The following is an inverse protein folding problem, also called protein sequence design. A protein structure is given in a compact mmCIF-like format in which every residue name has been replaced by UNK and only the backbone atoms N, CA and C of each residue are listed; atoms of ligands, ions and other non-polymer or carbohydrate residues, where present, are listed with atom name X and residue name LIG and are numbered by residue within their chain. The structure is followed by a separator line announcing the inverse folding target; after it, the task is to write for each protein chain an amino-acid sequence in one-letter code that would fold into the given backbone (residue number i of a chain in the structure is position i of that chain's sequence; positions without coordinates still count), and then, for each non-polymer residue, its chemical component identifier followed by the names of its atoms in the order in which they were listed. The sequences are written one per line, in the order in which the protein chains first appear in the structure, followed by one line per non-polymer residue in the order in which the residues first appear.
data_IF_555282082412
#
_entry.id   IF_555282082412
#
_cell.length_a   1.000
_cell.length_b   1.000
_cell.length_c   1.000
_cell.angle_alpha   90.00
_cell.angle_beta   90.00
_cell.angle_gamma   90.00
#
_symmetry.space_group_name_H-M   'P 1'
#
loop_
_entity.id
_entity.type
_entity.pdbx_description
1 polymer ?
#
# COMPACT_ATOMS: atom_id res chain seq x y z
N UNK A 1 -40.25 -5.14 -33.23
CA UNK A 1 -40.35 -5.29 -31.77
C UNK A 1 -38.39 -6.25 -31.94
N UNK A 2 -37.69 -5.41 -31.57
CA UNK A 2 -35.91 -6.18 -31.94
C UNK A 2 -35.69 -6.35 -30.33
N UNK A 3 -35.20 -7.52 -30.57
CA UNK A 3 -34.37 -7.88 -29.48
C UNK A 3 -33.23 -7.86 -29.42
N UNK A 4 -32.42 -6.66 -29.16
CA UNK A 4 -31.28 -6.34 -29.29
C UNK A 4 -30.19 -7.22 -27.98
N UNK A 5 -29.91 -8.21 -28.79
CA UNK A 5 -29.13 -9.27 -28.34
C UNK A 5 -27.97 -8.51 -27.08
N UNK A 6 -27.88 -9.05 -25.81
CA UNK A 6 -26.98 -8.50 -25.00
C UNK A 6 -25.74 -9.39 -25.33
N UNK A 7 -24.79 -8.33 -25.99
CA UNK A 7 -23.16 -9.35 -26.27
C UNK A 7 -22.98 -9.24 -24.55
N UNK A 8 -22.66 -10.51 -24.14
CA UNK A 8 -22.01 -10.42 -22.81
C UNK A 8 -20.44 -10.59 -23.42
N UNK A 9 -19.70 -9.49 -22.93
CA UNK A 9 -18.07 -9.67 -22.86
C UNK A 9 -17.87 -10.62 -21.98
N UNK A 10 -17.72 -11.66 -22.38
CA UNK A 10 -16.92 -11.95 -21.45
C UNK A 10 -15.64 -11.48 -21.48
N UNK A 11 -14.58 -10.91 -20.64
CA UNK A 11 -14.04 -10.58 -19.74
C UNK A 11 -13.22 -11.32 -19.61
N UNK A 12 -11.80 -11.00 -20.12
CA UNK A 12 -10.85 -11.71 -20.00
C UNK A 12 -10.34 -12.10 -18.52
N UNK A 13 -10.52 -12.54 -17.23
CA UNK A 13 -10.24 -12.74 -16.41
C UNK A 13 -8.40 -12.69 -16.65
N UNK A 14 -7.87 -11.77 -16.29
CA UNK A 14 -6.27 -12.34 -16.20
C UNK A 14 -5.84 -13.32 -15.50
N UNK A 15 -5.49 -14.50 -16.46
CA UNK A 15 -5.04 -15.61 -16.08
C UNK A 15 -3.87 -16.06 -14.46
N UNK A 16 -4.38 -16.25 -13.69
CA UNK A 16 -3.36 -15.98 -12.16
C UNK A 16 -2.58 -16.51 -12.57
N UNK A 17 -1.27 -16.09 -12.17
CA UNK A 17 -0.19 -16.80 -12.56
C UNK A 17 0.20 -17.78 -11.05
N UNK A 18 0.49 -19.13 -12.23
CA UNK A 18 1.27 -19.81 -10.95
C UNK A 18 1.33 -19.73 -9.95
N UNK A 19 1.55 -20.43 -8.79
CA UNK A 19 2.46 -20.51 -7.53
C UNK A 19 3.66 -19.93 -7.60
N UNK A 20 4.43 -20.95 -8.52
CA UNK A 20 6.27 -20.64 -9.09
C UNK A 20 6.21 -19.50 -9.64
N UNK A 21 5.27 -19.30 -10.61
CA UNK A 21 5.93 -17.71 -11.38
C UNK A 21 5.20 -16.56 -10.41
N UNK A 22 4.48 -16.60 -9.56
CA UNK A 22 3.99 -15.35 -8.56
C UNK A 22 5.14 -14.58 -8.43
N UNK A 23 6.02 -14.50 -7.91
CA UNK A 23 7.34 -13.72 -7.65
C UNK A 23 7.60 -12.78 -8.55
N UNK A 24 8.07 -13.11 -10.04
CA UNK A 24 8.60 -12.77 -11.19
C UNK A 24 7.28 -12.11 -12.11
N UNK A 25 5.81 -12.43 -11.86
CA UNK A 25 4.84 -12.27 -12.55
C UNK A 25 4.25 -10.47 -12.63
N UNK A 26 4.32 -9.83 -13.53
CA UNK A 26 4.16 -8.63 -14.05
C UNK A 26 2.98 -8.55 -12.82
N UNK A 27 1.66 -8.80 -12.72
CA UNK A 27 0.86 -8.76 -11.73
C UNK A 27 1.80 -8.84 -10.61
N UNK A 28 2.58 -9.46 -9.60
CA UNK A 28 3.29 -9.40 -8.54
C UNK A 28 3.89 -7.72 -8.43
N UNK A 29 4.45 -7.28 -9.55
CA UNK A 29 5.23 -6.26 -9.59
C UNK A 29 4.35 -4.74 -9.59
N UNK A 30 3.36 -5.07 -10.15
CA UNK A 30 2.25 -4.09 -9.79
C UNK A 30 1.87 -3.35 -8.62
N UNK A 31 1.47 -4.95 -8.11
CA UNK A 31 0.86 -5.18 -6.70
C UNK A 31 1.80 -4.48 -5.20
N UNK A 32 3.27 -4.59 -5.99
CA UNK A 32 4.18 -4.70 -5.11
C UNK A 32 4.09 -2.79 -5.16
N UNK A 33 4.08 -1.94 -6.42
CA UNK A 33 4.21 -1.07 -6.75
C UNK A 33 3.29 -0.26 -5.91
N UNK A 34 1.71 -1.18 -6.33
CA UNK A 34 0.63 -0.19 -5.41
C UNK A 34 1.18 -0.24 -4.01
N UNK A 35 1.78 -1.01 -2.99
CA UNK A 35 1.96 -0.95 -1.60
C UNK A 35 3.20 0.11 -1.63
N UNK A 36 4.38 0.40 -2.48
CA UNK A 36 5.18 1.20 -2.52
C UNK A 36 4.99 2.47 -2.29
N UNK A 37 4.05 2.98 -3.36
CA UNK A 37 3.27 3.92 -3.89
C UNK A 37 2.52 4.27 -2.87
N UNK A 38 2.13 4.00 -2.18
CA UNK A 38 0.61 3.48 -0.80
C UNK A 38 1.43 4.69 0.26
N UNK A 39 2.69 4.57 0.41
CA UNK A 39 3.05 5.26 2.02
C UNK A 39 2.83 6.74 1.68
N UNK A 40 3.61 7.39 0.41
CA UNK A 40 3.83 8.73 -0.02
C UNK A 40 2.62 9.49 0.15
N UNK A 41 1.44 8.67 -1.47
CA UNK A 41 -0.29 8.95 -1.47
C UNK A 41 -0.15 8.82 0.10
N UNK A 42 -0.48 8.36 1.01
CA UNK A 42 -0.94 8.50 2.05
C UNK A 42 -0.38 9.59 3.03
N UNK A 43 0.55 9.61 3.57
CA UNK A 43 1.23 10.51 3.72
C UNK A 43 0.49 11.93 3.28
N UNK A 44 0.69 12.59 1.53
CA UNK A 44 0.27 13.88 1.61
C UNK A 44 -1.39 13.69 1.92
N UNK A 45 -2.00 12.75 2.06
CA UNK A 45 -3.56 12.81 2.16
C UNK A 45 -3.74 13.32 3.11
N UNK A 46 -3.04 12.19 4.35
CA UNK A 46 -3.25 12.47 5.61
C UNK A 46 -2.77 13.73 6.42
N UNK A 47 -1.50 14.42 5.70
CA UNK A 47 -1.16 16.02 6.01
C UNK A 47 -2.47 16.64 5.89
N UNK A 48 -2.68 16.65 4.46
CA UNK A 48 -3.79 17.99 4.04
C UNK A 48 -4.87 17.67 4.71
N UNK A 49 -5.47 16.59 5.08
CA UNK A 49 -6.58 16.36 5.66
C UNK A 49 -6.52 16.54 6.78
N UNK A 50 -5.50 16.03 7.87
CA UNK A 50 -5.52 16.63 9.19
C UNK A 50 -5.12 18.26 9.48
N UNK A 51 -4.43 18.90 7.87
CA UNK A 51 -4.26 20.73 8.49
C UNK A 51 -5.47 21.11 7.79
N UNK A 52 -6.06 20.65 7.12
CA UNK A 52 -7.52 21.59 6.81
C UNK A 52 -8.13 21.25 7.70
N UNK A 53 -8.75 20.46 7.88
CA UNK A 53 -9.63 20.02 9.13
C UNK A 53 -9.06 20.77 10.70
N UNK A 54 -7.71 20.62 10.84
CA UNK A 54 -7.77 21.26 12.21
C UNK A 54 -7.75 22.92 11.94
N UNK A 55 -6.72 23.56 11.09
CA UNK A 55 -7.42 25.00 10.47
C UNK A 55 -9.02 25.26 10.09
N UNK A 56 -9.50 24.59 9.24
CA UNK A 56 -11.24 24.64 9.75
C UNK A 56 -11.62 24.73 10.51
N UNK A 57 -11.59 24.05 11.29
CA UNK A 57 -12.34 23.88 13.04
C UNK A 57 -11.90 25.01 13.80
N UNK A 58 -10.49 25.31 13.65
CA UNK A 58 -10.00 26.32 14.74
C UNK A 58 -10.24 27.64 14.05
N UNK A 59 -10.89 27.37 12.42
CA UNK A 59 -11.29 28.98 11.99
C UNK A 59 -12.53 29.03 12.12
N UNK A 60 -13.39 28.60 12.23
CA UNK A 60 -14.84 27.58 12.42
C UNK A 60 -15.19 28.79 12.95
N UNK A 61 -14.89 29.58 14.37
CA UNK A 61 -15.25 30.78 14.95
C UNK A 61 -15.15 32.32 14.21
N UNK A 62 -14.70 32.10 13.03
CA UNK A 62 -14.63 33.78 12.43
C UNK A 62 -15.12 33.20 11.51
N UNK A 63 -16.39 32.52 11.01
CA UNK A 63 -16.90 32.15 9.57
C UNK A 63 -15.79 31.76 8.41
N UNK A 64 -14.75 31.71 8.53
CA UNK A 64 -13.75 31.61 7.70
C UNK A 64 -13.27 30.17 7.73
N UNK A 65 -13.50 29.56 8.76
CA UNK A 65 -13.56 28.18 9.17
C UNK A 65 -14.78 27.21 7.68
N UNK A 66 -15.60 28.08 7.32
CA UNK A 66 -16.88 27.13 6.15
C UNK A 66 -16.07 26.86 5.29
N UNK A 67 -15.52 27.53 4.18
CA UNK A 67 -14.28 27.60 3.09
C UNK A 67 -13.00 27.04 3.18
N UNK A 68 -12.49 26.74 4.35
CA UNK A 68 -11.70 25.51 4.67
C UNK A 68 -12.10 24.28 4.86
N UNK A 69 -13.41 24.18 5.61
CA UNK A 69 -13.51 22.75 5.56
C UNK A 69 -14.57 22.44 4.07
N UNK A 70 -14.98 23.43 3.55
CA UNK A 70 -15.09 23.25 1.81
C UNK A 70 -13.75 22.84 1.19
N UNK A 71 -12.97 23.24 1.10
CA UNK A 71 -11.43 22.94 0.93
C UNK A 71 -11.34 21.24 1.24
N UNK A 72 -11.29 21.19 2.10
CA UNK A 72 -11.31 20.15 2.86
C UNK A 72 -12.00 18.51 2.18
N UNK A 73 -13.37 18.99 1.79
CA UNK A 73 -14.52 17.91 0.80
C UNK A 73 -13.81 18.13 0.04
N UNK A 74 -13.19 19.06 -1.14
CA UNK A 74 -13.10 18.93 -2.24
C UNK A 74 -11.52 18.17 -2.12
N UNK A 75 -10.45 18.17 -1.80
CA UNK A 75 -9.27 17.17 -1.27
C UNK A 75 -10.03 16.17 -0.94
N UNK A 76 -10.55 15.91 -0.02
CA UNK A 76 -11.21 14.39 -0.11
C UNK A 76 -11.86 13.74 -1.42
N UNK A 77 -12.17 14.76 -1.79
CA UNK A 77 -13.05 14.14 -3.32
C UNK A 77 -11.78 13.64 -4.56
N UNK A 78 -10.31 14.63 -4.39
CA UNK A 78 -9.80 14.77 -5.11
C UNK A 78 -8.71 13.35 -5.13
N UNK A 79 -8.01 13.19 -3.62
CA UNK A 79 -7.81 11.86 -3.25
C UNK A 79 -8.45 10.70 -3.32
N UNK A 80 -9.86 10.89 -3.45
CA UNK A 80 -10.57 9.56 -3.11
C UNK A 80 -10.60 9.28 -4.95
N UNK A 81 -10.57 10.23 -5.72
CA UNK A 81 -10.54 9.88 -7.12
C UNK A 81 -9.26 9.76 -7.65
N UNK A 82 -8.06 9.54 -7.30
CA UNK A 82 -6.74 9.29 -7.58
C UNK A 82 -6.35 8.24 -7.13
N UNK A 83 -7.30 7.68 -5.64
CA UNK A 83 -7.30 6.15 -5.52
C UNK A 83 -7.52 5.17 -6.09
N UNK A 84 -8.90 5.64 -6.78
CA UNK A 84 -9.89 4.89 -7.64
C UNK A 84 -8.79 4.88 -8.92
N UNK A 85 -8.38 5.81 -9.57
CA UNK A 85 -7.41 6.00 -10.87
C UNK A 85 -6.22 4.35 -10.18
N UNK A 86 -5.47 4.75 -9.26
CA UNK A 86 -4.46 3.68 -8.94
C UNK A 86 -5.34 2.50 -8.57
N UNK A 87 -5.97 1.85 -8.09
CA UNK A 87 -6.68 0.71 -8.09
C UNK A 87 -7.31 0.34 -9.49
N UNK A 88 -7.21 1.06 -10.44
CA UNK A 88 -8.04 0.57 -11.62
C UNK A 88 -6.69 0.41 -12.50
N UNK A 89 -5.47 1.16 -12.42
CA UNK A 89 -4.32 0.91 -13.09
C UNK A 89 -3.37 0.24 -12.74
N UNK A 90 -3.16 -0.56 -10.74
CA UNK A 90 -2.38 -0.88 -10.57
C UNK A 90 -2.99 -2.34 -10.24
N UNK A 91 -4.65 -2.70 -9.86
CA UNK A 91 -4.89 -3.53 -9.03
C UNK A 91 -5.87 -4.34 -10.18
N UNK A 92 -6.29 -3.78 -11.20
CA UNK A 92 -6.87 -3.92 -12.43
C UNK A 92 -9.03 -4.44 -12.04
N UNK A 93 -8.80 -3.30 -10.92
CA UNK A 93 -10.10 -3.23 -10.39
C UNK A 93 -11.17 -2.09 -10.80
N UNK A 94 -12.30 -1.89 -11.30
CA UNK A 94 -13.45 -1.13 -11.45
C UNK A 94 -14.11 -0.87 -10.04
N UNK A 95 -14.09 0.35 -10.32
CA UNK A 95 -14.96 0.82 -8.76
C UNK A 95 -15.92 1.78 -9.57
N UNK A 96 -17.15 1.74 -8.94
CA UNK A 96 -17.86 2.83 -9.62
C UNK A 96 -17.48 4.50 -9.42
N UNK A 97 -17.78 5.35 -10.81
CA UNK A 97 -17.10 6.36 -10.11
C UNK A 97 -18.40 7.07 -9.16
N UNK A 98 -18.02 8.36 -8.76
CA UNK A 98 -18.81 9.26 -7.29
C UNK A 98 -20.14 10.56 -8.17
N UNK A 99 -20.84 9.75 -7.51
CA UNK A 99 -21.78 10.91 -7.77
C UNK A 99 -21.57 12.38 -7.75
N UNK A 100 -21.42 13.23 -8.84
CA UNK A 100 -21.27 14.56 -8.86
C UNK A 100 -21.90 15.41 -7.93
N UNK A 101 -22.04 16.35 -7.35
CA UNK A 101 -21.88 17.79 -6.53
C UNK A 101 -23.27 18.21 -6.96
N UNK A 102 -24.14 18.20 -6.96
CA UNK A 102 -25.52 19.16 -7.54
C UNK A 102 -25.27 20.31 -6.57
N UNK A 103 -24.76 21.72 -6.97
CA UNK A 103 -25.31 22.57 -6.45
C UNK A 103 -26.79 23.21 -6.25
N UNK A 104 -27.65 23.56 -5.14
CA UNK A 104 -28.74 23.72 -4.90
C UNK A 104 -29.17 24.91 -5.06
N UNK A 105 -28.07 25.86 -4.79
CA UNK A 105 -28.21 28.06 -4.50
C UNK A 105 -26.89 28.40 -5.47
N UNK A 106 -27.40 29.15 -6.21
CA UNK A 106 -26.69 30.37 -6.80
C UNK A 106 -25.73 30.68 -6.01
N UNK A 107 -24.35 30.85 -6.63
CA UNK A 107 -23.22 32.09 -5.71
C UNK A 107 -22.36 31.39 -4.91
N UNK A 108 -21.62 31.97 -4.34
CA UNK A 108 -20.05 31.18 -3.70
C UNK A 108 -20.66 30.50 -2.15
N UNK A 109 -21.36 31.13 -1.26
CA UNK A 109 -21.75 30.52 -0.11
C UNK A 109 -22.62 29.27 -0.78
N UNK A 110 -23.69 29.12 -1.58
CA UNK A 110 -24.01 28.38 -2.22
C UNK A 110 -23.01 27.35 -2.34
N UNK A 111 -22.20 27.50 -3.20
CA UNK A 111 -20.83 26.33 -3.52
C UNK A 111 -20.45 25.60 -2.35
N UNK A 112 -20.16 27.03 -1.46
CA UNK A 112 -19.38 26.15 0.11
C UNK A 112 -20.03 25.62 0.99
N UNK A 113 -21.51 25.32 0.74
CA UNK A 113 -22.14 25.30 2.19
C UNK A 113 -22.91 23.48 1.28
N UNK A 114 -23.15 23.45 -0.09
CA UNK A 114 -23.08 21.99 -0.82
C UNK A 114 -22.03 21.25 -0.89
N UNK A 115 -20.98 22.06 -0.38
CA UNK A 115 -19.33 20.88 -0.36
C UNK A 115 -19.45 20.20 1.02
N UNK A 116 -19.57 21.53 2.23
CA UNK A 116 -19.65 20.56 3.42
C UNK A 116 -20.80 20.17 3.34
N UNK A 117 -21.83 19.67 2.92
CA UNK A 117 -23.01 18.86 3.17
C UNK A 117 -22.15 17.52 2.32
N UNK A 118 -21.97 17.29 1.35
CA UNK A 118 -20.82 16.40 0.59
C UNK A 118 -20.33 15.35 1.23
N UNK A 119 -21.22 14.10 1.42
CA UNK A 119 -20.96 12.91 2.42
C UNK A 119 -19.67 12.26 1.48
N UNK A 120 -19.22 12.13 0.18
CA UNK A 120 -18.43 11.34 -0.25
C UNK A 120 -16.99 12.09 -0.50
N UNK A 121 -16.44 14.00 0.09
CA UNK A 121 -15.89 14.48 0.53
C UNK A 121 -15.64 14.31 1.76
N UNK A 122 -16.38 14.22 2.57
CA UNK A 122 -15.92 13.80 4.03
C UNK A 122 -15.65 12.49 4.07
N UNK A 123 -15.79 11.38 2.81
CA UNK A 123 -15.96 9.83 3.16
C UNK A 123 -14.50 9.80 3.17
N UNK A 124 -13.55 10.18 2.05
CA UNK A 124 -12.56 10.43 1.00
C UNK A 124 -11.28 11.00 2.21
N UNK A 125 -12.31 12.11 3.23
CA UNK A 125 -10.84 12.60 3.89
C UNK A 125 -10.79 11.69 5.01
N UNK A 126 -11.84 10.90 5.36
CA UNK A 126 -11.72 10.09 6.65
C UNK A 126 -10.69 8.86 5.93
N UNK A 127 -11.03 8.05 4.52
CA UNK A 127 -10.48 7.19 4.27
C UNK A 127 -8.80 7.43 4.41
N UNK A 128 -8.53 8.76 3.82
CA UNK A 128 -6.75 9.05 4.04
C UNK A 128 -6.38 9.05 5.32
N UNK A 129 -7.10 9.73 6.21
CA UNK A 129 -6.85 9.70 7.44
C UNK A 129 -6.94 8.03 8.40
N UNK A 130 -7.88 7.42 8.02
CA UNK A 130 -7.89 5.63 8.31
C UNK A 130 -6.60 4.67 7.51
N UNK A 131 -6.34 5.24 6.22
CA UNK A 131 -5.52 4.11 5.77
C UNK A 131 -4.50 4.29 6.11
N UNK A 132 -3.56 5.25 6.97
CA UNK A 132 -2.36 6.15 6.85
C UNK A 132 -1.45 4.74 7.71
N UNK A 133 -2.28 4.27 8.76
CA UNK A 133 -1.15 3.03 9.17
C UNK A 133 -1.25 1.62 8.43
N UNK A 134 -2.41 1.58 7.68
CA UNK A 134 -2.23 0.33 6.45
C UNK A 134 -1.80 0.75 5.63
N UNK A 135 -1.30 1.93 5.49
CA UNK A 135 0.02 2.46 4.10
C UNK A 135 1.47 1.56 4.44
N UNK A 136 1.23 2.29 5.54
CA UNK A 136 2.83 2.31 6.76
C UNK A 136 3.08 0.93 7.00
N UNK A 137 1.86 -0.10 7.39
CA UNK A 137 1.86 -1.50 7.57
C UNK A 137 2.23 -2.32 6.11
N UNK A 138 1.44 -1.83 5.40
CA UNK A 138 1.74 -2.57 3.79
C UNK A 138 3.23 -2.08 3.18
N UNK A 139 3.60 -0.82 3.16
CA UNK A 139 5.04 -0.69 2.53
C UNK A 139 5.92 -1.65 3.22
N UNK A 140 6.01 -1.60 4.74
CA UNK A 140 6.95 -2.17 6.02
C UNK A 140 7.26 -3.60 5.34
N UNK A 141 6.06 -3.96 5.20
CA UNK A 141 6.14 -5.61 5.21
C UNK A 141 6.13 -6.03 3.81
N UNK A 142 5.79 -5.29 3.25
CA UNK A 142 6.33 -5.54 1.58
C UNK A 142 7.86 -5.15 0.91
N UNK A 143 8.36 -4.12 1.65
CA UNK A 143 9.83 -3.96 1.69
C UNK A 143 10.38 -5.28 2.16
N UNK A 144 10.44 -5.25 3.99
CA UNK A 144 11.00 -6.27 4.33
C UNK A 144 10.86 -7.17 3.63
N UNK A 145 10.10 -7.95 3.60
CA UNK A 145 9.81 -9.28 2.51
C UNK A 145 10.36 -9.45 1.53
N UNK A 146 10.53 -8.46 0.66
CA UNK A 146 11.24 -8.61 -0.52
C UNK A 146 12.41 -8.16 -0.07
N UNK A 147 13.33 -7.36 0.34
CA UNK A 147 14.73 -7.36 0.48
C UNK A 147 15.13 -7.98 1.38
N UNK A 148 14.77 -8.54 2.32
CA UNK A 148 15.11 -10.13 3.44
C UNK A 148 15.35 -11.03 2.51
N UNK A 149 14.14 -11.57 1.74
CA UNK A 149 13.46 -12.58 1.41
C UNK A 149 14.68 -12.43 -0.51
N UNK A 150 14.96 -11.93 -0.68
CA UNK A 150 16.36 -12.15 -2.12
C UNK A 150 17.39 -11.80 -1.35
N UNK A 151 18.00 -11.08 0.01
CA UNK A 151 18.79 -11.34 1.12
C UNK A 151 19.51 -12.54 0.82
N UNK A 152 18.42 -13.03 1.55
CA UNK A 152 18.45 -14.52 2.00
C UNK A 152 18.80 -15.83 0.28
N UNK A 153 17.99 -15.26 -0.16
CA UNK A 153 18.42 -15.79 -1.26
C UNK A 153 19.40 -15.79 -2.02
N UNK A 154 20.05 -14.71 -2.09
CA UNK A 154 21.11 -14.46 -2.84
C UNK A 154 22.21 -14.93 -1.90
N UNK A 155 22.20 -15.16 -0.94
CA UNK A 155 23.30 -15.52 0.23
C UNK A 155 24.40 -16.28 -0.77
N UNK A 156 24.22 -17.23 -1.28
CA UNK A 156 25.40 -18.39 -1.62
C UNK A 156 26.30 -17.03 -2.81
N UNK A 157 25.31 -16.46 -3.23
CA UNK A 157 26.38 -15.85 -4.42
C UNK A 157 27.27 -14.42 -3.97
N UNK A 158 26.49 -14.29 -2.96
CA UNK A 158 27.65 -13.02 -2.10
C UNK A 158 28.63 -13.34 -1.10
N UNK A 159 28.27 -14.56 -0.59
CA UNK A 159 28.96 -14.51 1.06
C UNK A 159 30.30 -14.89 1.01
N UNK A 160 31.11 -15.17 -0.38
CA UNK A 160 32.83 -14.89 -0.45
C UNK A 160 33.30 -13.58 -0.16
N UNK A 161 32.30 -12.87 0.28
CA UNK A 161 32.60 -11.13 0.45
C UNK A 161 33.31 -11.01 1.80
N UNK A 162 32.56 -11.91 2.31
CA UNK A 162 32.70 -12.10 4.50
C UNK A 162 34.10 -12.51 4.26
N UNK A 163 34.21 -13.34 3.94
CA UNK A 163 36.00 -13.92 3.97
C UNK A 163 37.18 -13.22 3.16
N UNK A 164 36.58 -12.37 2.13
CA UNK A 164 37.54 -11.43 1.84
C UNK A 164 37.88 -10.19 2.15
N UNK A 165 36.87 -9.44 2.83
CA UNK A 165 36.64 -7.86 3.39
C UNK A 165 36.68 -7.59 4.83
N UNK A 166 36.14 -9.04 5.65
CA UNK A 166 36.22 -9.11 7.07
C UNK A 166 37.01 -10.36 7.47
N UNK A 167 37.67 -10.16 8.82
CA UNK A 167 38.08 -11.07 9.53
C UNK A 167 37.84 -12.23 9.91
N UNK A 168 36.39 -12.82 9.58
CA UNK A 168 35.77 -13.91 9.32
C UNK A 168 35.10 -14.82 8.46
N UNK A 169 35.30 -15.79 8.55
CA UNK A 169 35.06 -16.51 7.82
C UNK A 169 33.91 -17.32 6.93
N UNK A 170 32.89 -16.34 7.57
CA UNK A 170 31.72 -16.24 7.00
C UNK A 170 30.70 -15.04 7.49
N UNK A 171 28.91 -15.48 7.50
CA UNK A 171 28.65 -14.96 8.08
C UNK A 171 28.60 -14.86 9.38
N UNK A 172 28.74 -14.39 10.33
CA UNK A 172 28.50 -14.00 11.66
C UNK A 172 27.46 -13.89 12.56
N UNK A 173 26.69 -14.95 12.73
CA UNK A 173 25.22 -14.80 13.20
C UNK A 173 25.59 -14.03 15.32
N UNK A 174 26.38 -14.81 15.69
CA UNK A 174 26.35 -14.79 17.09
C UNK A 174 27.82 -14.73 17.35
N UNK A 175 27.77 -14.17 18.58
CA UNK A 175 29.74 -13.45 19.23
C UNK A 175 29.05 -13.28 20.81
N UNK A 176 29.27 -14.23 21.49
CA UNK A 176 29.43 -14.51 22.67
C UNK A 176 30.37 -14.53 23.61
N UNK A 177 30.89 -14.21 24.53
CA UNK A 177 31.35 -14.87 26.13
C UNK A 177 30.43 -15.29 27.14
N UNK A 178 30.76 -16.23 27.12
CA UNK A 178 29.68 -16.97 28.53
C UNK A 178 30.62 -16.29 29.70
N UNK A 179 30.18 -16.00 30.80
CA UNK A 179 30.79 -16.07 32.50
C UNK A 179 31.80 -16.77 32.80
N UNK A 180 32.18 -17.81 32.43
CA UNK A 180 33.08 -18.90 32.33
C UNK A 180 34.26 -18.32 31.13
N UNK A 181 34.30 -17.13 30.98
CA UNK A 181 34.86 -16.90 29.49
C UNK A 181 35.49 -17.45 28.55
N UNK A 182 34.52 -18.18 28.24
CA UNK A 182 34.48 -19.40 26.75
C UNK A 182 34.16 -18.15 25.94
N UNK A 183 34.75 -18.06 24.53
CA UNK A 183 34.30 -17.30 23.46
C UNK A 183 33.62 -18.38 22.69
N UNK A 184 32.27 -18.06 22.31
CA UNK A 184 31.11 -18.73 21.20
C UNK A 184 31.45 -18.22 20.35
N UNK A 185 31.65 -18.51 18.85
CA UNK A 185 31.61 -17.80 18.01
C UNK A 185 30.61 -18.59 16.77
N UNK A 186 29.38 -18.23 15.85
CA UNK A 186 28.53 -18.98 14.99
C UNK A 186 28.92 -18.33 13.99
N UNK A 187 29.70 -18.53 13.34
CA UNK A 187 29.43 -18.01 11.58
C UNK A 187 29.13 -18.86 11.05
N UNK A 188 28.34 -18.73 9.71
CA UNK A 188 27.38 -19.60 8.28
C UNK A 188 28.75 -19.91 7.30
N UNK A 189 29.13 -21.19 7.99
CA UNK A 189 30.13 -21.67 6.56
C UNK A 189 29.63 -22.61 5.92
N UNK A 190 29.09 -23.52 6.37
CA UNK A 190 29.13 -25.06 5.88
C UNK A 190 27.94 -24.92 4.75
N UNK A 191 28.17 -25.67 3.70
CA UNK A 191 27.34 -25.85 2.48
C UNK A 191 25.79 -25.71 2.58
N UNK A 192 25.52 -26.74 3.38
CA UNK A 192 24.56 -27.40 4.42
C UNK A 192 23.49 -26.03 5.40
N UNK A 193 24.26 -24.94 6.00
CA UNK A 193 23.90 -24.29 6.28
C UNK A 193 23.29 -22.87 5.71
N UNK A 194 24.35 -22.79 4.80
CA UNK A 194 24.06 -21.64 3.12
C UNK A 194 22.38 -22.28 2.67
N UNK A 195 22.56 -23.80 2.31
CA UNK A 195 21.24 -23.97 1.52
C UNK A 195 20.49 -23.46 2.46
N UNK A 196 20.42 -24.31 3.77
CA UNK A 196 19.22 -23.71 4.75
C UNK A 196 18.77 -22.25 4.46
N UNK A 197 19.53 -21.24 4.52
CA UNK A 197 19.46 -19.71 4.51
C UNK A 197 18.91 -19.63 3.32
N UNK A 198 19.23 -19.94 2.10
CA UNK A 198 19.13 -19.90 0.57
C UNK A 198 17.61 -20.23 0.63
N UNK A 199 17.06 -21.44 1.18
CA UNK A 199 15.86 -22.34 1.47
C UNK A 199 14.72 -21.19 1.89
N UNK A 200 15.21 -20.80 3.39
CA UNK A 200 14.37 -19.87 4.00
C UNK A 200 13.82 -18.61 3.18
N UNK A 201 15.08 -17.57 2.20
CA UNK A 201 15.30 -16.45 1.44
C UNK A 201 14.44 -17.42 0.30
N UNK A 202 14.33 -18.32 -0.37
CA UNK A 202 13.14 -18.49 -1.36
C UNK A 202 11.57 -18.58 -0.90
N UNK A 203 11.79 -19.40 0.54
CA UNK A 203 10.32 -19.57 1.01
C UNK A 203 10.02 -18.06 1.24
N UNK A 204 10.50 -17.19 1.60
CA UNK A 204 9.81 -15.78 1.49
C UNK A 204 10.29 -14.98 0.57
N UNK A 205 10.57 -15.31 -0.39
CA UNK A 205 9.91 -14.71 -1.70
C UNK A 205 9.21 -14.99 -2.12
N UNK A 206 8.63 -16.28 -2.03
CA UNK A 206 7.32 -17.00 -2.63
C UNK A 206 5.84 -16.66 -1.78
N UNK A 207 6.73 -16.37 -0.37
CA UNK A 207 5.73 -15.59 0.42
C UNK A 207 4.98 -14.01 0.20
N UNK A 208 6.31 -13.41 -0.73
CA UNK A 208 5.99 -11.69 -0.62
C UNK A 208 4.77 -11.29 -1.73
N UNK A 209 4.83 -12.22 -2.31
CA UNK A 209 3.59 -11.85 -3.40
C UNK A 209 2.00 -12.53 -2.73
N UNK A 210 2.16 -13.21 -2.15
CA UNK A 210 0.75 -13.27 -1.50
C UNK A 210 0.00 -12.73 -0.24
N UNK A 211 1.38 -12.11 0.30
CA UNK A 211 1.39 -11.14 1.40
C UNK A 211 0.91 -10.16 1.18
N UNK A 212 1.75 -9.40 0.23
CA UNK A 212 1.46 -8.17 -0.89
C UNK A 212 -0.25 -8.10 -1.28
N UNK A 213 -0.59 -9.24 -1.64
CA UNK A 213 -2.15 -9.12 -1.88
C UNK A 213 -3.19 -9.84 -0.89
N UNK A 214 -2.59 -10.20 -0.26
CA UNK A 214 -3.40 -9.94 1.76
C UNK A 214 -3.65 -8.58 1.78
N UNK A 215 -2.68 -8.00 1.70
CA UNK A 215 -2.50 -6.64 2.22
C UNK A 215 -3.00 -5.56 1.07
N UNK A 216 -3.24 -5.68 -0.34
CA UNK A 216 -4.47 -4.91 -1.21
C UNK A 216 -5.40 -5.55 -0.82
N UNK A 217 -5.91 -6.87 -0.29
CA UNK A 217 -6.90 -7.06 -0.09
C UNK A 217 -7.85 -6.22 0.82
N UNK A 218 -6.91 -5.83 1.55
CA UNK A 218 -7.93 -4.73 2.90
C UNK A 218 -8.48 -3.40 1.99
N UNK A 219 -7.14 -3.28 1.16
CA UNK A 219 -7.18 -1.74 0.47
C UNK A 219 -8.49 -1.92 -0.58
N UNK A 220 -8.67 -2.73 -1.30
CA UNK A 220 -9.68 -3.50 -2.23
C UNK A 220 -10.86 -3.04 -1.02
N UNK A 221 -11.15 -3.45 0.18
CA UNK A 221 -12.23 -3.78 1.17
C UNK A 221 -12.88 -2.02 0.97
N UNK A 222 -11.76 -1.39 1.78
CA UNK A 222 -12.05 -0.07 2.76
C UNK A 222 -12.25 0.99 1.10
N UNK A 223 -11.65 0.83 0.19
CA UNK A 223 -11.96 1.39 -0.83
C UNK A 223 -13.44 1.10 -1.78
N UNK A 224 -13.80 -0.29 -1.44
CA UNK A 224 -15.44 -0.49 -1.62
C UNK A 224 -16.34 -0.32 -0.19
N UNK A 225 -16.11 0.02 1.10
CA UNK A 225 -16.72 0.38 2.18
C UNK A 225 -16.97 1.80 2.09
N UNK A 226 -15.79 2.31 1.66
CA UNK A 226 -15.73 3.87 2.06
C UNK A 226 -15.89 4.96 0.66
N UNK A 227 -15.39 4.55 -0.57
CA UNK A 227 -15.43 4.62 -1.51
C UNK A 227 -16.80 4.38 -2.88
N UNK A 228 -17.10 3.60 -2.90
CA UNK A 228 -18.46 2.83 -3.55
C UNK A 228 -19.58 3.43 -3.17
N UNK A 229 -19.48 4.35 -2.91
CA UNK A 229 -20.67 5.07 -2.28
C UNK A 229 -22.20 4.82 -3.13
N UNK A 230 -23.18 4.88 -2.18
CA UNK A 230 -24.61 4.45 -3.39
C UNK A 230 -24.95 5.40 -3.65
#
# INVERSE_FOLDING_TARGET
MSTAAYRATTGNHPTRPGFWRAPISRAAFRELGFALSGLPVAILGFSVVVSLFATGLGLAVTMLGLPVLALLTIAGRGFGAAERFRIRTLLDLDLPDPREVTVGREGAWGAITARLADPVGWKGAFYQFAMFPWAILSFTLSTVFFTVGWALLLFPAYQWVFGRYTDWDGYRVANWTDSHGVHHVYDITSPFQIAGVSLIGLLLVLLTPQLVRALNGANRLAARALLAGR
#
